data_IF_216021418768
#
_entry.id   IF_216021418768
#
_cell.length_a   1.000
_cell.length_b   1.000
_cell.length_c   1.000
_cell.angle_alpha   90.00
_cell.angle_beta   90.00
_cell.angle_gamma   90.00
#
_symmetry.space_group_name_H-M   'P 1'
#
loop_
_entity.id
_entity.type
_entity.pdbx_description
1 polymer ?
#
# COMPACT_ATOMS: atom_id res chain seq x y z
N UNK A 1 -24.38 17.56 -6.42
CA UNK A 1 -24.24 16.19 -7.01
C UNK A 1 -23.16 15.83 -7.29
N UNK A 2 -22.29 16.70 -8.55
CA UNK A 2 -21.75 16.73 -9.08
C UNK A 2 -19.90 17.67 -8.58
N UNK A 3 -20.01 18.06 -8.09
CA UNK A 3 -18.60 18.56 -6.51
C UNK A 3 -18.53 17.43 -5.28
N UNK A 4 -19.23 16.91 -5.24
CA UNK A 4 -19.51 15.82 -3.88
C UNK A 4 -19.01 14.41 -4.36
N UNK A 5 -19.48 14.48 -5.77
CA UNK A 5 -18.86 13.18 -6.59
C UNK A 5 -17.25 13.27 -7.20
N UNK A 6 -17.05 14.31 -7.75
CA UNK A 6 -15.26 14.91 -7.65
C UNK A 6 -14.57 14.51 -6.76
N UNK A 7 -14.80 15.09 -5.10
CA UNK A 7 -14.03 14.69 -3.99
C UNK A 7 -14.09 13.60 -3.41
N UNK A 8 -15.39 12.63 -3.82
CA UNK A 8 -15.31 11.17 -3.42
C UNK A 8 -14.16 10.22 -4.41
N UNK A 9 -14.12 10.83 -5.73
CA UNK A 9 -13.10 9.93 -6.63
C UNK A 9 -11.84 10.85 -6.24
N UNK A 10 -11.45 12.01 -5.72
CA UNK A 10 -10.27 12.19 -5.67
C UNK A 10 -9.79 11.76 -4.28
N UNK A 11 -10.85 11.07 -3.68
CA UNK A 11 -10.45 10.70 -2.20
C UNK A 11 -9.97 9.33 -2.71
N UNK A 12 -10.59 8.42 -3.66
CA UNK A 12 -10.55 6.88 -3.98
C UNK A 12 -9.22 6.81 -4.69
N UNK A 13 -8.92 8.09 -5.74
CA UNK A 13 -7.88 7.61 -6.24
C UNK A 13 -6.65 8.10 -5.24
N UNK A 14 -6.53 9.13 -4.16
CA UNK A 14 -5.54 9.07 -3.35
C UNK A 14 -5.35 7.56 -2.42
N UNK A 15 -6.02 6.90 -1.96
CA UNK A 15 -6.06 5.61 -1.19
C UNK A 15 -5.73 4.61 -2.18
N UNK A 16 -5.98 4.29 -3.60
CA UNK A 16 -5.42 3.62 -4.55
C UNK A 16 -3.75 3.69 -5.03
N UNK A 17 -3.69 5.10 -5.10
CA UNK A 17 -2.05 5.45 -5.09
C UNK A 17 -1.16 5.49 -3.88
N UNK A 18 -1.77 5.48 -2.59
CA UNK A 18 -0.72 5.17 -1.57
C UNK A 18 -0.79 3.92 -1.25
N UNK A 19 -1.77 3.20 -1.67
CA UNK A 19 -1.92 1.95 -1.67
C UNK A 19 -0.85 0.88 -2.76
N UNK A 20 -1.11 1.49 -3.89
CA UNK A 20 0.15 0.93 -4.84
C UNK A 20 1.33 1.28 -4.52
N UNK A 21 1.69 2.77 -4.46
CA UNK A 21 3.18 2.89 -3.37
C UNK A 21 3.54 2.12 -2.52
N UNK A 22 2.55 2.06 -1.29
CA UNK A 22 2.84 0.69 -0.21
C UNK A 22 3.71 -0.49 -0.83
N UNK A 23 2.60 -1.30 -1.25
CA UNK A 23 2.88 -2.10 -2.01
C UNK A 23 4.13 -2.43 -2.91
N UNK A 24 4.17 -1.36 -3.66
CA UNK A 24 5.87 -1.70 -4.58
C UNK A 24 6.91 -1.51 -3.66
N UNK A 25 6.76 -0.47 -2.45
CA UNK A 25 7.94 -0.56 -1.26
C UNK A 25 8.36 -2.15 -0.79
N UNK A 26 6.93 -2.79 -0.49
CA UNK A 26 7.22 -3.78 -0.10
C UNK A 26 7.87 -5.00 -1.18
N UNK A 27 7.55 -4.76 -2.02
CA UNK A 27 8.11 -5.97 -2.71
C UNK A 27 9.40 -5.46 -3.89
N UNK A 28 9.60 -4.49 -4.44
CA UNK A 28 10.98 -3.62 -4.66
C UNK A 28 12.44 -3.82 -3.57
N UNK A 29 11.64 -3.58 -1.85
CA UNK A 29 12.59 -3.12 -0.98
C UNK A 29 13.30 -4.77 -0.67
N UNK A 30 14.42 -4.90 -0.34
CA UNK A 30 15.50 -6.36 -0.13
C UNK A 30 15.36 -6.42 1.99
N UNK A 31 15.30 -5.59 1.90
CA UNK A 31 15.16 -5.26 3.91
C UNK A 31 13.81 -4.42 3.97
N UNK A 32 13.67 -4.90 5.60
CA UNK A 32 12.53 -4.48 6.18
C UNK A 32 12.98 -2.52 6.86
N UNK A 33 12.00 -2.10 7.68
CA UNK A 33 11.95 -0.97 8.21
C UNK A 33 12.59 -1.37 9.65
N UNK A 34 13.09 -2.67 10.16
CA UNK A 34 13.79 -2.94 10.84
C UNK A 34 15.28 -3.23 10.84
N UNK A 35 15.65 -3.58 9.41
CA UNK A 35 17.25 -4.15 9.07
C UNK A 35 17.11 -5.45 8.91
N UNK A 36 15.95 -5.90 8.53
CA UNK A 36 16.01 -7.47 8.23
C UNK A 36 15.51 -7.53 6.81
N UNK A 37 16.17 -8.65 6.27
CA UNK A 37 16.39 -9.47 5.03
C UNK A 37 14.56 -9.83 4.64
N UNK A 38 13.99 -9.05 3.30
CA UNK A 38 12.46 -9.38 3.17
C UNK A 38 12.81 -10.62 2.58
N UNK A 39 12.45 -11.62 3.04
CA UNK A 39 12.26 -12.98 2.30
C UNK A 39 10.77 -12.86 1.69
N UNK A 40 10.27 -14.12 0.69
CA UNK A 40 9.25 -13.74 -0.01
C UNK A 40 7.95 -14.33 0.95
N UNK A 41 8.53 -15.12 2.18
CA UNK A 41 6.93 -15.47 3.04
C UNK A 41 6.71 -13.72 3.92
N UNK A 42 8.12 -13.21 3.92
CA UNK A 42 8.07 -12.26 4.95
C UNK A 42 7.44 -10.63 4.19
N UNK A 43 7.50 -10.62 2.97
CA UNK A 43 7.20 -10.01 2.14
C UNK A 43 5.07 -10.33 1.86
N UNK A 44 4.62 -11.53 2.00
CA UNK A 44 3.37 -12.19 1.91
C UNK A 44 3.10 -11.52 2.34
N UNK A 45 3.46 -11.66 4.30
CA UNK A 45 2.85 -11.17 5.06
C UNK A 45 2.53 -10.19 5.41
N UNK A 46 3.72 -9.20 5.04
CA UNK A 46 3.80 -7.54 4.75
C UNK A 46 2.42 -7.29 3.82
N UNK A 47 2.42 -7.76 2.55
CA UNK A 47 1.18 -7.84 1.87
C UNK A 47 -0.17 -8.06 2.61
N UNK A 48 -0.43 -9.00 3.67
CA UNK A 48 -1.60 -9.38 4.15
C UNK A 48 -1.95 -8.24 5.49
N UNK A 49 -0.87 -7.23 5.95
CA UNK A 49 -1.39 -6.59 6.59
C UNK A 49 -1.57 -4.98 6.04
N UNK A 50 -0.89 -4.94 4.50
CA UNK A 50 -1.47 -3.68 4.28
C UNK A 50 -2.79 -3.80 3.47
N UNK A 51 -2.77 -4.90 3.12
CA UNK A 51 -4.53 -5.47 2.81
C UNK A 51 -5.40 -4.83 3.78
N UNK A 52 -4.81 -5.56 4.76
CA UNK A 52 -5.85 -5.29 6.59
C UNK A 52 -6.17 -3.94 6.62
N UNK A 53 -5.36 -3.21 6.62
CA UNK A 53 -4.93 -1.55 7.25
C UNK A 53 -5.62 -0.51 6.22
N UNK A 54 -6.13 -0.91 4.59
CA UNK A 54 -6.46 -0.08 4.09
C UNK A 54 -7.80 -0.59 3.92
#
# INVERSE_FOLDING_TARGET
MKRRWIYWWIGNIFWIITFGILAAIIWLGEVDGTGVTQTPELKLIAFIVLLIAF
#
